data_IF_751477976029
#
_entry.id   IF_751477976029
#
_cell.length_a   1.000
_cell.length_b   1.000
_cell.length_c   1.000
_cell.angle_alpha   90.00
_cell.angle_beta   90.00
_cell.angle_gamma   90.00
#
_symmetry.space_group_name_H-M   'P 1'
#
loop_
_entity.id
_entity.type
_entity.pdbx_description
1 polymer ?
#
# COMPACT_ATOMS: atom_id res chain seq x y z
N UNK A 1 7.05 -29.51 11.39
CA UNK A 1 6.61 -28.51 11.37
C UNK A 1 6.00 -27.52 11.94
N UNK A 2 6.68 -26.85 12.66
CA UNK A 2 6.25 -25.11 13.83
C UNK A 2 6.19 -24.34 12.35
N UNK A 3 5.01 -23.62 12.62
CA UNK A 3 4.59 -22.35 12.15
C UNK A 3 4.83 -21.74 13.43
N UNK A 4 6.03 -20.82 13.10
CA UNK A 4 6.20 -19.80 13.98
C UNK A 4 5.14 -18.80 13.63
N UNK A 5 3.98 -19.05 14.54
CA UNK A 5 3.28 -17.67 14.80
C UNK A 5 4.02 -16.52 15.55
N UNK A 6 4.98 -15.72 14.79
CA UNK A 6 5.65 -14.81 16.25
C UNK A 6 4.29 -13.45 16.11
N UNK A 7 3.66 -13.53 17.34
CA UNK A 7 3.21 -12.25 17.95
C UNK A 7 3.11 -11.19 16.31
N UNK A 8 1.84 -11.44 16.40
CA UNK A 8 1.66 -10.71 14.46
C UNK A 8 0.24 -9.70 14.56
N UNK A 9 0.74 -8.61 13.92
CA UNK A 9 -0.37 -7.88 13.80
C UNK A 9 -0.87 -8.66 12.52
N UNK A 10 -2.17 -8.68 12.54
CA UNK A 10 -2.99 -9.94 12.02
C UNK A 10 -2.25 -10.19 11.04
N UNK A 11 -2.41 -11.70 11.06
CA UNK A 11 -2.15 -12.45 9.98
C UNK A 11 -2.89 -12.10 8.34
N UNK A 12 -4.08 -11.28 8.47
CA UNK A 12 -4.56 -10.27 7.61
C UNK A 12 -3.83 -8.97 6.87
N UNK A 13 -3.35 -8.29 7.57
CA UNK A 13 -2.16 -7.70 7.47
C UNK A 13 -1.05 -7.92 6.53
N UNK A 14 -0.19 -8.59 7.14
CA UNK A 14 1.11 -10.03 6.80
C UNK A 14 0.33 -9.96 4.71
N UNK A 15 -0.86 -10.50 5.06
CA UNK A 15 -1.40 -11.41 3.58
C UNK A 15 -1.90 -9.85 2.64
N UNK A 16 -2.12 -8.82 2.81
CA UNK A 16 -2.06 -8.12 2.16
C UNK A 16 -0.87 -6.95 1.99
N UNK A 17 0.39 -6.76 2.75
CA UNK A 17 1.47 -5.97 2.28
C UNK A 17 2.31 -7.52 1.63
N UNK A 18 2.10 -8.63 1.73
CA UNK A 18 2.43 -9.59 0.81
C UNK A 18 1.68 -8.90 -0.66
N UNK A 19 0.77 -8.98 -0.84
CA UNK A 19 -0.26 -8.74 -2.12
C UNK A 19 0.44 -7.83 -2.71
N UNK A 20 0.66 -6.77 -1.76
CA UNK A 20 1.22 -5.26 -2.66
C UNK A 20 2.32 -5.66 -3.09
N UNK A 21 3.34 -6.05 -1.95
CA UNK A 21 4.36 -6.83 -2.87
C UNK A 21 4.53 -7.39 -3.84
N UNK A 22 3.50 -7.82 -3.90
CA UNK A 22 3.66 -8.86 -5.26
C UNK A 22 3.41 -8.12 -6.39
N UNK A 23 2.00 -7.15 -6.25
CA UNK A 23 1.92 -6.32 -7.58
C UNK A 23 3.29 -5.21 -7.75
N UNK A 24 3.34 -4.76 -7.18
CA UNK A 24 4.83 -3.82 -7.18
C UNK A 24 5.66 -4.76 -7.97
N UNK A 25 6.35 -5.88 -7.07
CA UNK A 25 7.65 -6.66 -8.32
C UNK A 25 6.94 -6.58 -9.78
N UNK A 26 5.57 -7.45 -9.79
CA UNK A 26 5.16 -7.63 -11.09
C UNK A 26 4.95 -6.46 -12.31
N UNK A 27 4.63 -5.27 -11.74
CA UNK A 27 4.32 -3.63 -12.23
C UNK A 27 5.47 -3.17 -12.90
N UNK A 28 6.69 -3.02 -11.44
CA UNK A 28 7.36 -2.96 -11.78
C UNK A 28 8.72 -2.95 -12.20
N UNK A 29 9.26 -3.72 -11.47
CA UNK A 29 10.43 -4.48 -11.09
C UNK A 29 10.90 -5.56 -12.03
N UNK A 30 9.43 -6.34 -12.56
CA UNK A 30 9.72 -7.46 -13.68
C UNK A 30 9.36 -6.93 -15.16
N UNK A 31 8.38 -5.86 -14.56
CA UNK A 31 8.06 -5.00 -16.35
C UNK A 31 9.42 -4.26 -16.98
N UNK A 32 9.89 -3.95 -15.81
CA UNK A 32 11.29 -3.07 -16.52
C UNK A 32 12.52 -4.12 -16.39
N UNK A 33 12.85 -5.10 -16.61
CA UNK A 33 13.77 -6.21 -16.92
C UNK A 33 15.23 -5.56 -16.44
N UNK A 34 15.75 -4.60 -17.14
CA UNK A 34 16.95 -4.16 -16.77
C UNK A 34 16.92 -2.45 -16.24
N UNK A 35 17.74 -2.33 -15.21
CA UNK A 35 18.13 -1.12 -14.63
C UNK A 35 19.04 -0.82 -14.67
N UNK A 36 19.68 0.53 -14.52
CA UNK A 36 20.64 1.01 -14.89
C UNK A 36 21.69 1.95 -13.95
N UNK A 37 20.84 1.50 -12.74
CA UNK A 37 21.61 2.19 -10.91
C UNK A 37 20.22 1.74 -10.22
N UNK A 38 21.18 2.01 -8.47
CA UNK A 38 19.62 1.19 -7.47
C UNK A 38 18.92 2.78 -8.04
N UNK A 39 19.95 4.06 -7.86
CA UNK A 39 18.94 5.11 -7.67
C UNK A 39 17.58 5.35 -8.68
N UNK A 40 17.41 4.56 -9.95
CA UNK A 40 16.63 4.74 -11.16
C UNK A 40 15.82 3.70 -10.34
N UNK A 41 15.59 2.75 -10.05
CA UNK A 41 15.05 1.58 -9.16
C UNK A 41 14.33 2.80 -7.88
N UNK A 42 14.71 3.28 -7.20
CA UNK A 42 14.51 3.95 -6.59
C UNK A 42 13.32 5.03 -6.63
N UNK A 43 13.74 5.73 -7.54
CA UNK A 43 13.23 7.26 -8.33
C UNK A 43 11.27 6.15 -9.41
N UNK A 44 11.81 5.28 -9.70
CA UNK A 44 10.61 4.67 -10.29
C UNK A 44 10.07 3.94 -8.75
N UNK A 45 10.39 3.44 -7.90
CA UNK A 45 9.45 3.27 -6.79
C UNK A 45 8.28 3.98 -6.28
N UNK A 46 9.19 5.06 -5.90
CA UNK A 46 9.05 6.40 -5.20
C UNK A 46 7.27 6.71 -6.33
N UNK A 47 7.89 6.96 -7.55
CA UNK A 47 6.49 7.31 -8.88
C UNK A 47 5.75 5.87 -8.80
N UNK A 48 5.82 5.07 -8.30
CA UNK A 48 4.86 3.86 -8.26
C UNK A 48 4.18 3.54 -6.98
N UNK A 49 4.85 3.92 -5.72
CA UNK A 49 3.94 4.00 -4.55
C UNK A 49 3.08 5.40 -4.56
N UNK A 50 3.96 6.43 -5.22
CA UNK A 50 2.78 7.84 -5.50
C UNK A 50 1.75 7.06 -6.19
N UNK A 51 1.77 6.54 -7.40
CA UNK A 51 0.54 6.65 -8.25
C UNK A 51 -0.60 5.73 -7.52
N UNK A 52 -0.08 4.53 -6.80
CA UNK A 52 -0.46 3.70 -6.02
C UNK A 52 -1.94 4.09 -5.61
N UNK A 53 -0.99 5.20 -4.41
CA UNK A 53 -1.27 5.84 -3.44
C UNK A 53 -2.77 7.11 -3.73
N UNK A 54 -2.14 7.43 -5.13
CA UNK A 54 -3.01 8.59 -4.96
C UNK A 54 -4.05 8.64 -6.43
N UNK A 55 -3.77 7.36 -7.23
CA UNK A 55 -4.15 7.27 -8.70
C UNK A 55 -4.26 6.33 -8.69
N UNK A 56 -3.93 5.21 -8.31
CA UNK A 56 -5.05 3.69 -9.00
C UNK A 56 -6.17 3.57 -7.66
N UNK A 57 -7.30 3.59 -8.85
CA UNK A 57 -8.60 3.14 -7.93
C UNK A 57 -8.54 1.70 -7.77
N UNK A 58 -8.91 1.41 -6.05
CA UNK A 58 -8.90 0.16 -5.84
C UNK A 58 -10.31 -0.42 -5.32
N UNK A 59 -10.40 -1.68 -6.19
CA UNK A 59 -11.99 -2.18 -6.44
C UNK A 59 -12.53 -2.53 -4.77
N UNK A 60 -11.51 -2.95 -4.37
CA UNK A 60 -11.57 -3.22 -2.82
C UNK A 60 -12.28 -2.09 -1.58
N UNK A 61 -11.54 -0.74 -2.21
CA UNK A 61 -11.99 0.55 -1.47
C UNK A 61 -12.94 1.33 -2.17
N UNK A 62 -14.26 0.55 -3.11
CA UNK A 62 -15.34 0.89 -3.76
C UNK A 62 -14.81 1.91 -4.75
N UNK A 63 -13.98 1.22 -5.71
CA UNK A 63 -12.83 2.60 -6.66
C UNK A 63 -12.60 3.48 -5.94
N UNK A 64 -11.99 4.22 -4.54
CA UNK A 64 -11.27 5.32 -4.45
C UNK A 64 -9.62 4.56 -4.19
N UNK A 65 -8.83 5.97 -4.27
CA UNK A 65 -7.57 5.53 -3.68
C UNK A 65 -7.22 5.62 -2.32
N UNK A 66 -6.32 5.05 -1.80
CA UNK A 66 -5.73 4.81 -0.42
C UNK A 66 -6.05 6.24 0.02
N UNK A 67 -5.34 7.51 -0.64
CA UNK A 67 -5.44 8.78 -0.03
C UNK A 67 -6.59 9.16 0.05
N UNK A 68 -7.72 9.03 -0.74
CA UNK A 68 -9.10 9.35 -0.50
C UNK A 68 -10.06 8.84 0.90
N UNK A 69 -9.57 7.58 1.09
CA UNK A 69 -10.21 6.42 2.23
C UNK A 69 -9.25 7.43 2.93
N UNK A 70 -8.20 7.66 3.17
CA UNK A 70 -7.76 8.27 4.65
C UNK A 70 -7.78 9.47 4.88
N UNK A 71 -8.04 10.27 4.17
CA UNK A 71 -8.23 11.88 4.14
C UNK A 71 -10.27 11.28 4.27
N UNK A 72 -10.93 11.07 4.40
CA UNK A 72 -11.92 10.71 5.03
C UNK A 72 -12.38 10.07 6.11
N UNK A 73 -11.31 9.04 6.49
CA UNK A 73 -11.27 8.73 8.38
C UNK A 73 -11.10 9.32 9.01
N UNK A 74 -9.92 10.35 8.02
CA UNK A 74 -9.29 11.54 9.36
C UNK A 74 -10.39 12.48 9.35
N UNK A 75 -11.21 12.76 8.36
CA UNK A 75 -12.39 13.98 8.62
C UNK A 75 -12.96 13.41 9.53
N UNK A 76 -13.55 12.17 9.57
CA UNK A 76 -14.31 11.90 10.46
C UNK A 76 -14.38 11.58 12.16
N UNK A 77 -12.60 11.22 11.76
CA UNK A 77 -12.12 11.10 13.58
C UNK A 77 -11.61 12.36 14.25
N UNK A 78 -11.86 13.65 13.68
CA UNK A 78 -11.95 15.14 13.58
C UNK A 78 -13.59 15.52 14.05
N UNK A 79 -14.16 14.73 13.65
CA UNK A 79 -16.11 15.18 13.57
C UNK A 79 -16.49 14.49 14.95
N UNK A 80 -15.83 13.50 15.63
CA UNK A 80 -16.11 13.08 16.65
C UNK A 80 -16.35 14.19 18.18
N UNK A 81 -17.35 14.15 18.60
CA UNK A 81 -17.26 15.01 19.80
C UNK A 81 -16.77 14.98 21.12
N UNK A 82 -15.57 16.17 21.30
CA UNK A 82 -14.85 16.09 22.22
C UNK A 82 -15.86 16.07 23.58
N UNK A 83 -15.73 14.57 24.30
CA UNK A 83 -16.71 14.78 25.47
C UNK A 83 -16.45 15.65 26.49
N UNK A 84 -17.17 16.62 27.00
CA UNK A 84 -17.02 17.24 27.95
C UNK A 84 -17.28 16.85 29.17
#
# INVERSE_FOLDING_TARGET
>A
MSASVGTVGDSYDNALAESVNGLYKAELIHAKRIWESVEAVELATMGWVHWWNTTRLHEALDYLTPAEVEAAYTHDQDSAPVAS
#
